data_IF_125906895190
#
_entry.id   IF_125906895190
#
_cell.length_a   1.000
_cell.length_b   1.000
_cell.length_c   1.000
_cell.angle_alpha   90.00
_cell.angle_beta   90.00
_cell.angle_gamma   90.00
#
_symmetry.space_group_name_H-M   'P 1'
#
loop_
_entity.id
_entity.type
_entity.pdbx_description
1 polymer ?
#
# COMPACT_ATOMS: atom_id res chain seq x y z
N UNK A 1 0.87 1.19 -5.55
CA UNK A 1 -0.26 1.39 -5.95
C UNK A 1 -0.66 2.36 -5.05
N UNK A 2 -1.95 3.50 -5.49
CA UNK A 2 -2.15 4.32 -4.35
C UNK A 2 -3.94 4.63 -4.87
N UNK A 3 -4.42 5.67 -4.00
CA UNK A 3 -5.94 5.67 -4.43
C UNK A 3 -7.01 6.55 -5.40
N UNK A 4 -5.69 7.21 -5.97
CA UNK A 4 -5.69 8.05 -7.05
C UNK A 4 -5.72 7.63 -8.52
N UNK A 5 -4.89 5.73 -8.46
CA UNK A 5 -4.98 5.48 -9.62
C UNK A 5 -6.03 4.64 -9.23
N UNK A 6 -7.50 4.07 -8.66
CA UNK A 6 -8.40 3.25 -8.54
C UNK A 6 -9.34 4.25 -8.56
N UNK A 7 -10.24 3.68 -9.94
CA UNK A 7 -11.47 4.50 -10.51
C UNK A 7 -12.34 3.77 -9.97
N UNK A 8 -13.63 4.44 -9.96
CA UNK A 8 -14.85 3.49 -9.36
C UNK A 8 -15.95 4.09 -10.62
N UNK A 9 -16.58 2.96 -11.18
CA UNK A 9 -17.77 2.85 -12.52
C UNK A 9 -18.93 3.24 -11.42
N UNK A 10 -19.67 3.60 -12.43
CA UNK A 10 -21.68 3.63 -12.37
C UNK A 10 -22.13 2.83 -11.39
N UNK A 11 -21.31 1.60 -11.07
CA UNK A 11 -21.96 0.41 -11.26
C UNK A 11 -21.42 -0.28 -9.90
N UNK A 12 -20.26 0.86 -9.29
CA UNK A 12 -19.70 0.46 -8.28
C UNK A 12 -18.29 -0.37 -8.57
N UNK A 13 -18.10 -0.93 -9.90
CA UNK A 13 -16.59 -1.21 -10.19
C UNK A 13 -15.60 -0.84 -10.03
N UNK A 14 -14.61 -0.93 -9.50
CA UNK A 14 -13.08 -0.46 -9.03
C UNK A 14 -12.71 -1.20 -10.47
N UNK A 15 -12.07 0.14 -10.81
CA UNK A 15 -10.67 -0.01 -11.69
C UNK A 15 -9.21 0.39 -11.59
N UNK A 16 -8.34 -0.08 -11.84
CA UNK A 16 -7.07 0.01 -11.50
C UNK A 16 -6.51 1.09 -13.03
N UNK A 17 -6.17 2.00 -12.70
CA UNK A 17 -5.43 2.88 -13.97
C UNK A 17 -3.98 3.51 -13.58
N UNK A 18 -4.02 4.80 -14.07
CA UNK A 18 -2.54 5.05 -14.55
C UNK A 18 -1.09 4.12 -14.12
N UNK A 19 -1.06 3.36 -15.29
CA UNK A 19 -0.10 2.30 -15.63
C UNK A 19 1.66 2.82 -15.64
N UNK A 20 1.91 4.17 -15.84
CA UNK A 20 2.96 4.95 -16.62
C UNK A 20 3.80 4.96 -15.33
N UNK A 21 4.20 4.31 -14.31
CA UNK A 21 5.14 3.07 -13.82
C UNK A 21 4.99 1.68 -13.77
N UNK A 22 4.19 0.95 -14.46
CA UNK A 22 4.02 -0.23 -15.03
C UNK A 22 5.22 -0.91 -15.51
N UNK A 23 5.59 -2.07 -14.62
CA UNK A 23 7.02 -2.81 -15.37
C UNK A 23 6.58 -4.54 -15.48
N UNK A 24 6.66 -5.40 -16.47
CA UNK A 24 6.62 -6.22 -16.59
C UNK A 24 8.22 -6.86 -16.17
N UNK A 25 8.05 -7.45 -15.50
CA UNK A 25 9.49 -7.98 -14.36
C UNK A 25 9.62 -9.38 -15.38
N UNK A 26 10.42 -9.24 -16.00
CA UNK A 26 10.76 -11.02 -16.14
C UNK A 26 11.81 -11.59 -14.66
N UNK A 27 11.41 -12.85 -14.73
CA UNK A 27 11.86 -13.85 -13.53
C UNK A 27 13.14 -13.38 -12.82
N UNK A 28 12.99 -12.67 -11.96
CA UNK A 28 14.46 -12.39 -10.98
C UNK A 28 15.12 -11.29 -11.72
N UNK A 29 14.43 -9.82 -12.47
CA UNK A 29 14.82 -9.17 -12.21
C UNK A 29 14.06 -8.14 -11.74
N UNK A 30 14.55 -6.72 -10.88
CA UNK A 30 14.73 -6.00 -9.87
C UNK A 30 13.92 -4.75 -10.36
N UNK A 31 13.62 -3.78 -9.87
CA UNK A 31 13.09 -2.25 -10.80
C UNK A 31 13.81 -1.29 -10.20
N UNK A 32 13.93 -0.27 -10.59
CA UNK A 32 14.43 1.13 -10.48
C UNK A 32 13.25 2.09 -9.45
N UNK A 33 13.90 2.68 -8.13
CA UNK A 33 13.21 3.41 -7.43
C UNK A 33 12.31 4.45 -8.30
N UNK A 34 10.83 4.59 -8.02
CA UNK A 34 10.36 5.40 -8.53
C UNK A 34 8.67 5.38 -7.79
N UNK A 35 7.77 6.05 -7.54
CA UNK A 35 6.68 6.12 -6.67
C UNK A 35 5.93 7.20 -5.79
N UNK A 36 5.34 7.53 -5.46
CA UNK A 36 4.91 8.36 -4.38
C UNK A 36 5.00 8.65 -3.30
N UNK A 37 5.76 9.07 -2.51
CA UNK A 37 6.70 8.98 -1.32
C UNK A 37 5.92 8.09 0.10
N UNK A 38 4.56 8.61 0.08
CA UNK A 38 3.69 7.94 1.39
C UNK A 38 3.00 6.96 1.20
N UNK A 39 3.44 5.89 -0.10
CA UNK A 39 2.83 4.80 -0.79
C UNK A 39 4.14 4.01 -1.20
N UNK A 40 5.18 4.35 -0.79
CA UNK A 40 6.27 3.78 -1.21
C UNK A 40 6.66 2.40 0.33
N UNK A 41 6.74 0.93 -0.60
CA UNK A 41 6.94 -0.20 -0.18
C UNK A 41 8.41 -0.23 1.09
N UNK A 42 8.60 -0.64 2.13
CA UNK A 42 9.58 -0.59 2.63
C UNK A 42 11.21 -0.84 1.98
N UNK A 43 11.11 -1.70 1.15
CA UNK A 43 11.82 -2.35 0.66
C UNK A 43 12.07 -1.31 -0.49
N UNK A 44 11.57 -0.88 -0.96
CA UNK A 44 11.66 0.89 -1.95
C UNK A 44 12.52 1.88 -1.08
N UNK A 45 12.01 2.03 -0.07
CA UNK A 45 12.94 3.30 0.64
C UNK A 45 14.20 2.56 0.95
N UNK A 46 14.41 1.35 1.32
CA UNK A 46 15.64 0.54 1.61
C UNK A 46 16.67 1.09 0.48
N UNK A 47 16.18 0.91 -0.70
CA UNK A 47 16.54 0.93 -2.03
C UNK A 47 17.18 -0.19 -2.20
N UNK A 48 16.42 -1.57 -1.44
CA UNK A 48 16.05 -2.73 -2.58
C UNK A 48 15.44 -3.20 -3.42
N UNK A 49 16.35 -3.73 -4.20
CA UNK A 49 15.47 -3.99 -5.96
C UNK A 49 14.44 -4.79 -5.69
N UNK A 50 13.17 -4.15 -5.67
CA UNK A 50 11.91 -4.81 -5.75
C UNK A 50 11.12 -5.47 -7.20
N UNK A 51 10.29 -7.02 -6.01
CA UNK A 51 9.12 -7.12 -7.61
C UNK A 51 7.81 -6.91 -7.14
N UNK A 52 6.75 -7.95 -7.58
CA UNK A 52 5.38 -7.74 -7.49
C UNK A 52 4.56 -7.58 -5.98
N UNK A 53 5.70 -7.96 -5.10
CA UNK A 53 5.10 -7.21 -3.38
C UNK A 53 4.80 -6.24 -3.18
N UNK A 54 5.51 -5.01 -4.03
CA UNK A 54 5.19 -3.64 -3.54
C UNK A 54 3.63 -3.66 -4.07
N UNK A 55 3.06 -3.70 -4.73
CA UNK A 55 1.57 -3.98 -5.28
C UNK A 55 0.53 -3.64 -4.31
N UNK A 56 0.92 -5.58 -3.02
CA UNK A 56 0.25 -5.66 -1.97
C UNK A 56 0.72 -4.90 -1.05
N UNK A 57 2.01 -4.09 -1.31
CA UNK A 57 1.82 -3.25 0.34
C UNK A 57 0.91 -1.94 -0.22
N UNK A 58 0.89 -1.54 -1.71
CA UNK A 58 0.07 -0.65 -2.33
C UNK A 58 -1.32 -0.68 -1.60
N UNK A 59 -2.20 -1.79 -1.71
CA UNK A 59 -2.91 -2.01 -1.37
C UNK A 59 -3.14 -1.82 0.09
N UNK A 60 -2.43 -2.35 0.87
CA UNK A 60 -2.81 -2.55 2.42
C UNK A 60 -2.68 -1.12 3.09
N UNK A 61 -1.80 -0.06 1.78
CA UNK A 61 -1.91 1.20 2.48
C UNK A 61 -3.25 2.27 2.23
N UNK A 62 -4.18 1.87 0.87
CA UNK A 62 -5.67 2.00 0.05
C UNK A 62 -6.46 1.89 1.90
N UNK A 63 -6.37 0.36 1.91
CA UNK A 63 -6.95 -0.20 2.75
C UNK A 63 -7.16 0.27 4.41
N UNK A 64 -5.56 0.85 4.71
CA UNK A 64 -5.32 1.31 5.54
C UNK A 64 -6.12 3.07 5.82
N UNK A 65 -5.73 3.83 4.83
CA UNK A 65 -6.68 5.08 4.35
C UNK A 65 -8.01 4.93 5.25
N UNK A 66 -8.57 3.65 3.77
CA UNK A 66 -10.05 3.75 4.11
C UNK A 66 -10.49 3.18 5.57
N UNK A 67 -9.79 2.43 6.34
CA UNK A 67 -10.58 1.81 7.74
C UNK A 67 -10.34 3.07 8.86
N UNK A 68 -8.93 3.84 8.34
CA UNK A 68 -9.15 4.94 9.67
C UNK A 68 -9.03 6.05 9.49
N UNK A 69 -9.66 6.76 7.96
CA UNK A 69 -10.10 7.96 7.26
C UNK A 69 -8.90 8.85 7.74
N UNK A 70 -7.70 8.44 7.33
CA UNK A 70 -6.49 9.68 7.71
C UNK A 70 -5.89 9.39 6.23
N UNK A 71 -5.32 10.41 5.80
CA UNK A 71 -4.37 10.08 4.83
C UNK A 71 -3.21 10.10 4.77
N UNK A 72 -2.34 9.19 4.10
CA UNK A 72 -1.25 9.06 4.33
C UNK A 72 0.07 10.31 3.88
N UNK A 73 -0.38 11.07 2.95
CA UNK A 73 0.36 12.49 2.82
C UNK A 73 0.05 13.19 3.90
N UNK A 74 -0.97 13.15 5.02
CA UNK A 74 -1.28 14.30 5.94
C UNK A 74 -0.41 13.94 7.34
N UNK A 75 -0.29 12.47 7.34
CA UNK A 75 0.69 11.82 8.18
C UNK A 75 1.70 11.93 8.55
N UNK A 76 2.25 12.30 9.74
CA UNK A 76 3.42 12.44 10.10
C UNK A 76 4.50 11.52 10.12
N UNK A 77 5.32 11.36 9.68
CA UNK A 77 6.14 10.20 8.80
C UNK A 77 5.22 9.35 8.09
N UNK A 78 6.48 8.06 7.06
CA UNK A 78 6.34 7.59 6.41
C UNK A 78 5.39 5.95 6.90
N UNK A 79 4.86 5.37 6.63
CA UNK A 79 3.58 4.11 6.93
C UNK A 79 5.06 2.94 6.99
N UNK A 80 5.67 3.04 5.93
CA UNK A 80 7.13 1.76 5.50
C UNK A 80 7.49 2.14 6.61
N UNK A 81 8.13 3.43 7.32
CA UNK A 81 9.13 4.14 8.20
C UNK A 81 8.61 3.41 9.59
N UNK A 82 7.48 3.34 9.67
CA UNK A 82 6.82 3.11 10.76
C UNK A 82 6.98 1.16 11.16
N UNK A 83 6.18 0.69 9.88
CA UNK A 83 6.22 -0.67 10.01
C UNK A 83 7.66 -1.52 9.90
N UNK A 84 8.97 -0.91 9.45
CA UNK A 84 10.07 -0.76 9.64
C UNK A 84 10.62 -1.03 11.57
N UNK A 85 9.87 -0.61 12.33
CA UNK A 85 9.96 0.03 13.17
C UNK A 85 9.35 -0.92 14.16
N UNK A 86 7.68 -0.77 13.58
CA UNK A 86 6.54 -1.64 14.65
C UNK A 86 5.96 -2.19 13.75
N UNK A 87 5.29 -3.63 13.44
CA UNK A 87 4.85 -4.16 12.17
C UNK A 87 3.15 -3.42 12.64
N UNK A 88 2.36 -3.30 11.94
CA UNK A 88 0.89 -2.89 12.00
C UNK A 88 0.28 -4.44 12.67
N UNK A 89 -0.36 -4.11 14.06
CA UNK A 89 -1.31 -5.18 14.65
C UNK A 89 -2.66 -5.34 13.95
N UNK A 90 -3.45 -6.47 13.47
CA UNK A 90 -4.62 -6.05 13.43
C UNK A 90 -5.63 -5.37 14.44
N UNK A 91 -5.16 -5.96 16.08
CA UNK A 91 -5.72 -5.15 16.95
C UNK A 91 -5.48 -3.68 16.90
N UNK A 92 -4.54 -2.84 16.85
CA UNK A 92 -4.41 -1.11 16.82
C UNK A 92 -5.40 -1.26 15.91
N UNK A 93 -5.98 -1.60 14.87
CA UNK A 93 -6.65 -1.02 13.54
C UNK A 93 -8.59 -1.15 14.23
N UNK A 94 -8.96 0.50 14.02
CA UNK A 94 -10.27 0.57 14.50
C UNK A 94 -11.45 -0.84 14.51
N UNK A 95 -11.76 -1.13 16.17
CA UNK A 95 -12.57 -2.17 16.15
C UNK A 95 -14.04 -2.15 15.54
N UNK A 96 -14.51 -1.89 14.88
CA UNK A 96 -15.67 -0.82 14.33
C UNK A 96 -16.04 -2.10 13.02
N UNK A 97 -14.56 -2.38 12.76
CA UNK A 97 -14.27 -2.97 11.36
C UNK A 97 -14.42 -4.92 11.51
N UNK A 98 -14.37 -5.69 11.04
CA UNK A 98 -14.32 -7.09 11.34
C UNK A 98 -13.11 -7.73 11.14
N UNK A 99 -12.29 -8.53 12.47
CA UNK A 99 -11.37 -9.47 12.64
C UNK A 99 -10.92 -9.18 10.50
N UNK A 100 -11.53 -10.42 9.92
CA UNK A 100 -10.31 -10.78 8.60
C UNK A 100 -10.26 -9.47 8.36
N UNK A 101 -10.63 -8.33 7.90
CA UNK A 101 -10.25 -7.31 7.54
C UNK A 101 -9.33 -6.50 7.97
N UNK A 102 -9.55 -6.04 9.35
CA UNK A 102 -8.11 -6.16 9.94
C UNK A 102 -7.02 -6.75 10.15
N UNK A 103 -6.90 -8.21 10.03
CA UNK A 103 -5.97 -9.25 9.39
C UNK A 103 -5.21 -8.93 8.13
N UNK A 104 -6.34 -9.14 6.99
CA UNK A 104 -5.71 -8.83 5.64
C UNK A 104 -5.02 -7.38 5.60
N UNK A 105 -5.41 -6.44 6.19
CA UNK A 105 -4.60 -5.04 6.47
C UNK A 105 -3.21 -5.16 6.76
N UNK A 106 -3.17 -5.87 7.93
CA UNK A 106 -1.60 -6.15 8.36
C UNK A 106 -0.91 -6.93 7.73
N UNK A 107 -1.53 -8.24 7.01
CA UNK A 107 -1.13 -9.00 6.40
C UNK A 107 -0.43 -8.44 4.62
N UNK A 108 -0.82 -7.20 4.71
CA UNK A 108 -0.28 -6.68 3.44
C UNK A 108 0.36 -4.99 3.58
N UNK A 109 1.04 -5.09 4.98
CA UNK A 109 1.57 -4.51 5.70
C UNK A 109 2.88 -4.70 6.82
#
# INVERSE_FOLDING_TARGET
LKPQNVFMQDDNTLKIGDFGLAQTIERGKRTSHVGTPCYMAPEVLQKDAYADAVDVWGIGCILMEAVTMEFLWERKGMLAGQVLTEPIRAASLPSQYPMPLREAIAACL
#
